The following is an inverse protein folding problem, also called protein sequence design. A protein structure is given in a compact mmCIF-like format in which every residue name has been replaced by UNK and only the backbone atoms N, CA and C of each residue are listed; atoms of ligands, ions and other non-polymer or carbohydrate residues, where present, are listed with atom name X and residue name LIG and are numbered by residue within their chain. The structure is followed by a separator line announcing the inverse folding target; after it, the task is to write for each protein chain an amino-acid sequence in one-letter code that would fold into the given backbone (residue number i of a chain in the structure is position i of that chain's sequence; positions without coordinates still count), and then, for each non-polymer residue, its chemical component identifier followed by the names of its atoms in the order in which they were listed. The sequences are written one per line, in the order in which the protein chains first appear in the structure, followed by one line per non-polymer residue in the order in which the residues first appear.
data_IF_637653970449
#
_entry.id   IF_637653970449
#
_cell.length_a   1.000
_cell.length_b   1.000
_cell.length_c   1.000
_cell.angle_alpha   90.00
_cell.angle_beta   90.00
_cell.angle_gamma   90.00
#
_symmetry.space_group_name_H-M   'P 1'
#
loop_
_entity.id
_entity.type
_entity.pdbx_description
1 polymer ?
#
# COMPACT_ATOMS: atom_id res chain seq x y z
N UNK A 1 -5.51 8.34 0.64
CA UNK A 1 -6.00 6.88 1.01
C UNK A 1 -5.22 6.12 -0.63
N UNK A 2 -3.61 6.29 -0.60
CA UNK A 2 -3.05 5.87 -1.47
C UNK A 2 -2.86 4.01 -1.35
N UNK A 3 -3.72 3.45 -1.91
CA UNK A 3 -3.21 1.62 -2.05
C UNK A 3 -3.43 1.82 -4.08
N UNK A 4 -1.68 0.60 -4.04
CA UNK A 4 -1.58 0.80 -5.42
C UNK A 4 -1.06 -0.75 -5.48
N UNK A 5 -1.29 -1.74 -6.88
CA UNK A 5 -0.80 -3.25 -7.26
C UNK A 5 0.16 -2.95 -7.48
N UNK A 6 0.96 -1.85 -7.54
CA UNK A 6 2.97 -2.07 -8.14
C UNK A 6 3.05 -2.25 -9.91
N UNK A 7 1.44 -2.45 -10.54
CA UNK A 7 1.66 -2.53 -11.25
C UNK A 7 1.39 -1.49 -12.87
N UNK A 8 2.45 -1.13 -13.15
CA UNK A 8 2.19 -0.52 -14.75
C UNK A 8 1.75 -1.01 -15.90
N UNK A 9 0.52 -0.91 -16.36
CA UNK A 9 0.16 -1.49 -17.23
C UNK A 9 0.32 -0.63 -18.85
N UNK A 10 0.30 -1.60 -19.89
CA UNK A 10 0.68 -0.94 -21.17
C UNK A 10 -0.16 -0.06 -21.65
N UNK A 11 -0.50 1.20 -22.18
CA UNK A 11 -1.60 2.00 -22.11
C UNK A 11 -0.88 3.61 -22.76
N UNK A 12 -1.74 4.88 -22.95
CA UNK A 12 -0.80 5.76 -23.08
C UNK A 12 -1.02 6.56 -22.60
N UNK A 13 0.32 7.09 -23.14
CA UNK A 13 1.33 8.51 -21.85
C UNK A 13 0.95 8.94 -20.89
N UNK A 14 -0.39 9.49 -21.08
CA UNK A 14 -1.40 10.19 -19.98
C UNK A 14 -1.43 9.46 -18.52
N UNK A 15 -2.39 7.93 -19.24
CA UNK A 15 -2.43 6.76 -18.37
C UNK A 15 -1.38 6.29 -17.33
N UNK A 16 0.00 5.96 -18.06
CA UNK A 16 1.00 5.47 -17.78
C UNK A 16 1.38 6.60 -16.51
N UNK A 17 1.69 8.05 -17.14
CA UNK A 17 2.23 8.76 -15.92
C UNK A 17 1.29 8.43 -14.80
N UNK A 18 -0.06 8.77 -14.43
CA UNK A 18 -0.78 9.19 -13.85
C UNK A 18 -0.68 7.59 -12.57
N UNK A 19 -0.50 6.79 -13.17
CA UNK A 19 -0.54 5.44 -12.91
C UNK A 19 0.63 5.22 -11.69
N UNK A 20 1.81 5.74 -12.56
CA UNK A 20 3.14 6.11 -11.85
C UNK A 20 2.81 7.03 -10.39
N UNK A 21 2.40 8.07 -10.66
CA UNK A 21 2.13 8.85 -9.52
C UNK A 21 1.59 8.29 -8.40
N UNK A 22 0.33 7.76 -8.78
CA UNK A 22 -0.26 6.93 -7.72
C UNK A 22 0.66 6.27 -7.08
N UNK A 23 0.97 5.05 -7.39
CA UNK A 23 2.84 4.42 -7.38
C UNK A 23 3.12 5.51 -6.33
N UNK A 24 4.00 5.81 -6.83
CA UNK A 24 4.58 6.86 -5.84
C UNK A 24 3.84 7.00 -4.60
N UNK A 25 2.93 7.39 -4.29
CA UNK A 25 1.64 8.40 -3.64
C UNK A 25 1.65 7.07 -2.35
N UNK A 26 1.55 6.27 -3.22
CA UNK A 26 0.71 4.59 -2.32
C UNK A 26 2.51 4.44 -1.25
N UNK A 27 3.53 4.98 -1.90
CA UNK A 27 4.90 4.25 -1.51
C UNK A 27 5.05 4.98 -0.26
N UNK A 28 4.92 6.42 -0.74
CA UNK A 28 5.07 7.72 0.26
C UNK A 28 4.29 7.75 1.35
N UNK A 29 2.82 6.99 1.46
CA UNK A 29 1.97 6.75 2.51
C UNK A 29 1.73 5.25 3.15
N UNK A 30 3.07 4.58 2.97
CA UNK A 30 3.15 3.64 3.55
C UNK A 30 1.33 2.45 3.15
N UNK A 31 1.05 2.83 1.81
CA UNK A 31 -0.28 1.76 1.14
C UNK A 31 -1.53 2.67 2.45
N UNK A 32 -1.37 3.59 2.74
CA UNK A 32 -2.43 3.98 3.47
C UNK A 32 -3.89 4.36 3.52
N UNK A 33 -4.70 3.16 4.14
CA UNK A 33 -5.63 3.87 4.32
C UNK A 33 -6.86 2.63 5.22
N UNK A 34 -8.45 2.72 4.69
CA UNK A 34 -9.23 2.32 5.81
C UNK A 34 -9.49 0.93 5.94
N UNK A 35 -9.47 0.15 4.54
CA UNK A 35 -8.83 -1.17 4.26
C UNK A 35 -7.16 -1.99 3.87
N UNK A 36 -7.46 -3.29 4.43
CA UNK A 36 -6.40 -3.78 4.13
C UNK A 36 -6.31 -3.74 2.39
N UNK A 37 -4.78 -3.75 1.75
CA UNK A 37 -4.35 -3.44 0.49
C UNK A 37 -4.76 -5.18 -0.08
N UNK A 38 -5.06 -5.37 -1.43
CA UNK A 38 -5.35 -6.51 -2.29
C UNK A 38 -4.04 -6.98 -3.16
N UNK A 39 -3.30 -6.11 -3.09
CA UNK A 39 -1.90 -6.54 -3.75
C UNK A 39 -1.10 -6.80 -2.86
N UNK A 40 -0.66 -8.04 -1.91
CA UNK A 40 0.44 -7.59 -0.82
C UNK A 40 1.60 -8.14 -1.46
N UNK A 41 2.42 -8.09 -0.43
CA UNK A 41 3.84 -8.98 -1.12
C UNK A 41 4.47 -8.61 0.94
N UNK A 42 5.04 -9.72 1.08
CA UNK A 42 5.89 -10.25 2.18
C UNK A 42 6.87 -9.08 2.85
N UNK A 43 6.65 -8.58 4.19
CA UNK A 43 7.18 -7.46 4.59
C UNK A 43 6.83 -5.76 3.75
N UNK A 44 5.52 -6.14 3.65
CA UNK A 44 4.80 -4.73 3.14
C UNK A 44 4.47 -4.26 4.20
N UNK A 45 4.66 -2.77 4.30
CA UNK A 45 3.82 -1.67 5.26
C UNK A 45 2.72 -1.56 5.01
N UNK A 46 1.88 -1.10 5.81
CA UNK A 46 0.56 -0.87 5.64
C UNK A 46 -0.07 0.20 6.88
N UNK A 47 -0.56 1.58 6.54
CA UNK A 47 -0.84 2.40 7.58
C UNK A 47 -2.48 2.12 7.69
N UNK A 48 -2.79 1.99 8.54
CA UNK A 48 -4.27 1.29 8.62
C UNK A 48 -4.94 2.28 9.48
N UNK A 49 -5.97 3.10 8.53
CA UNK A 49 -6.37 4.43 9.68
C UNK A 49 -7.03 4.32 10.22
N UNK A 50 -8.30 3.05 10.14
CA UNK A 50 -9.23 2.80 10.93
C UNK A 50 -8.66 1.95 12.34
N UNK A 51 -7.48 1.49 12.23
CA UNK A 51 -6.97 1.01 13.72
C UNK A 51 -6.06 1.71 13.86
N UNK A 52 -6.01 2.83 13.48
CA UNK A 52 -4.67 3.86 13.79
C UNK A 52 -3.27 3.27 14.12
N UNK A 53 -3.22 2.07 12.89
CA UNK A 53 -1.96 1.51 13.00
C UNK A 53 -1.01 1.18 11.71
N UNK A 54 0.33 1.46 12.13
CA UNK A 54 1.38 0.91 11.22
C UNK A 54 1.91 -0.52 10.90
N UNK A 55 1.06 -0.95 10.26
CA UNK A 55 0.92 -2.78 9.80
C UNK A 55 2.07 -3.01 8.92
N UNK A 56 2.73 -4.37 9.64
CA UNK A 56 3.93 -5.03 8.30
C UNK A 56 3.36 -6.36 7.89
N UNK A 57 3.08 -6.82 6.69
CA UNK A 57 2.72 -8.23 6.00
C UNK A 57 3.99 -8.81 6.57
N UNK A 58 3.44 -10.27 7.04
CA UNK A 58 3.96 -11.04 7.56
C UNK A 58 5.19 -11.84 6.35
N UNK A 59 5.85 -12.96 6.88
CA UNK A 59 6.89 -13.28 5.65
C UNK A 59 6.31 -14.33 4.62
N UNK A 60 5.57 -15.27 5.45
CA UNK A 60 4.29 -15.58 4.81
C UNK A 60 3.40 -15.28 3.74
N UNK A 61 3.23 -13.97 3.41
CA UNK A 61 2.61 -12.89 3.04
C UNK A 61 0.46 -13.47 3.52
N UNK A 62 0.04 -13.85 4.83
CA UNK A 62 -1.05 -14.53 4.77
C UNK A 62 -1.64 -13.60 6.13
N UNK A 63 -0.61 -12.89 6.52
CA UNK A 63 -1.56 -12.15 7.88
C UNK A 63 -0.70 -11.07 8.08
N UNK A 64 -1.45 -9.99 8.85
CA UNK A 64 -0.35 -8.70 9.30
C UNK A 64 -0.22 -8.61 10.63
N UNK A 65 1.30 -8.06 11.21
CA UNK A 65 1.68 -8.18 12.38
C UNK A 65 1.95 -6.33 12.87
N UNK A 66 1.41 -5.86 13.75
CA UNK A 66 1.24 -4.44 14.12
C UNK A 66 2.74 -4.37 14.76
N UNK A 67 3.24 -2.67 14.39
CA UNK A 67 4.44 -2.35 14.56
C UNK A 67 3.89 -1.19 15.13
N UNK A 68 3.24 0.04 14.95
CA UNK A 68 3.05 0.95 16.19
C UNK A 68 1.90 1.45 16.31
N UNK A 69 1.24 2.24 16.85
CA UNK A 69 0.36 3.66 16.61
C UNK A 69 0.70 4.78 15.87
N UNK A 70 -0.32 5.21 15.29
CA UNK A 70 -0.22 6.14 14.58
C UNK A 70 -0.38 7.73 15.17
N UNK A 71 -0.69 7.83 16.24
CA UNK A 71 -1.10 8.56 17.15
C UNK A 71 -0.47 8.65 18.51
#
# INVERSE_FOLDING_TARGET
MAQHDYVISNSDGLTVRNDINDALAAIQSNNDGTTAPTATTANMFWADTTANQLKIRNLADSAWNNLHALT
#
